data_IF_132599076952
#
_entry.id   IF_132599076952
#
_cell.length_a   1.000
_cell.length_b   1.000
_cell.length_c   1.000
_cell.angle_alpha   90.00
_cell.angle_beta   90.00
_cell.angle_gamma   90.00
#
_symmetry.space_group_name_H-M   'P 1'
#
loop_
_entity.id
_entity.type
_entity.pdbx_description
1 polymer ?
#
# COMPACT_ATOMS: atom_id res chain seq x y z
N UNK A 1 -9.62 6.95 -9.47
CA UNK A 1 -8.19 6.99 -10.12
C UNK A 1 -8.32 5.95 -11.15
N UNK A 2 -8.05 4.65 -10.44
CA UNK A 2 -7.76 3.75 -11.28
C UNK A 2 -8.64 3.77 -12.34
N UNK A 3 -9.86 3.78 -12.62
CA UNK A 3 -10.45 4.11 -14.24
C UNK A 3 -9.95 4.88 -15.16
N UNK A 4 -9.41 6.19 -14.82
CA UNK A 4 -8.86 6.91 -15.53
C UNK A 4 -7.58 5.95 -16.79
N UNK A 5 -6.32 5.62 -15.27
CA UNK A 5 -5.96 5.28 -16.28
C UNK A 5 -5.97 4.01 -16.53
N UNK A 6 -6.79 2.96 -16.80
CA UNK A 6 -7.46 2.04 -17.48
C UNK A 6 -7.72 2.35 -18.67
N UNK A 7 -8.14 3.92 -18.78
CA UNK A 7 -8.45 4.29 -20.43
C UNK A 7 -7.18 4.40 -20.59
N UNK A 8 -6.07 5.48 -20.04
CA UNK A 8 -4.79 5.85 -20.90
C UNK A 8 -3.96 4.06 -21.04
N UNK A 9 -4.40 3.43 -20.40
CA UNK A 9 -3.29 2.51 -21.06
C UNK A 9 -3.95 1.71 -22.73
N UNK A 10 -4.97 0.93 -22.26
CA UNK A 10 -6.10 1.10 -23.56
C UNK A 10 -5.77 1.72 -25.20
N UNK A 11 -6.19 2.82 -24.73
CA UNK A 11 -6.58 4.00 -26.02
C UNK A 11 -5.15 4.26 -27.04
N UNK A 12 -3.92 3.90 -25.92
CA UNK A 12 -2.94 4.63 -26.77
C UNK A 12 -1.55 3.97 -27.08
N UNK A 13 -1.17 4.44 -28.40
CA UNK A 13 -0.29 3.47 -28.96
C UNK A 13 1.08 3.60 -27.94
N UNK A 14 2.19 2.24 -27.81
CA UNK A 14 3.12 2.40 -26.51
C UNK A 14 4.16 3.20 -27.19
N UNK A 15 3.93 4.24 -28.05
CA UNK A 15 5.53 5.33 -28.25
C UNK A 15 5.27 6.36 -28.67
N UNK A 16 3.88 6.84 -28.32
CA UNK A 16 3.27 7.98 -29.23
C UNK A 16 3.85 9.28 -28.14
N UNK A 17 3.39 9.07 -26.79
CA UNK A 17 3.62 9.88 -25.39
C UNK A 17 4.38 9.42 -24.33
N UNK A 18 5.18 10.49 -24.30
CA UNK A 18 6.42 10.58 -23.33
C UNK A 18 5.54 11.24 -21.87
N UNK A 19 5.16 10.20 -20.93
CA UNK A 19 4.23 10.79 -19.50
C UNK A 19 5.62 11.09 -18.58
N UNK A 20 4.89 12.02 -18.12
CA UNK A 20 5.50 12.83 -17.24
C UNK A 20 4.55 13.07 -15.68
N UNK A 21 4.68 12.15 -14.29
CA UNK A 21 3.72 12.13 -13.42
C UNK A 21 4.30 12.66 -11.69
N UNK A 22 2.88 12.99 -11.17
CA UNK A 22 3.38 13.18 -9.78
C UNK A 22 3.76 12.07 -9.16
N UNK A 23 4.58 12.31 -8.03
CA UNK A 23 5.24 11.26 -7.11
C UNK A 23 4.16 10.14 -6.25
N UNK A 24 2.71 10.58 -6.20
CA UNK A 24 1.40 9.93 -6.26
C UNK A 24 1.64 8.56 -7.06
N UNK A 25 1.80 8.85 -8.24
CA UNK A 25 1.31 7.64 -9.40
C UNK A 25 2.82 6.97 -9.24
N UNK A 26 4.00 7.20 -8.92
CA UNK A 26 5.48 6.06 -8.89
C UNK A 26 5.16 4.82 -7.55
N UNK A 27 4.51 5.08 -7.07
CA UNK A 27 4.60 4.35 -5.35
C UNK A 27 3.11 4.04 -5.46
N UNK A 28 2.44 3.73 -6.07
CA UNK A 28 0.52 3.23 -5.39
C UNK A 28 0.43 2.12 -6.52
N UNK A 29 0.66 1.90 -8.06
CA UNK A 29 -0.03 1.06 -8.73
C UNK A 29 1.39 0.22 -9.18
N UNK A 30 0.86 -1.12 -9.00
CA UNK A 30 1.34 -2.41 -9.95
C UNK A 30 1.48 -1.90 -11.37
N UNK A 31 2.54 -1.83 -11.82
CA UNK A 31 2.46 -1.22 -13.18
C UNK A 31 2.50 -2.32 -14.25
N UNK A 32 2.55 -3.89 -13.53
CA UNK A 32 2.47 -5.31 -14.33
C UNK A 32 0.94 -5.05 -15.16
N UNK A 33 0.22 -4.59 -14.89
CA UNK A 33 -1.30 -4.79 -15.96
C UNK A 33 -0.85 -3.40 -17.13
N UNK A 34 -0.27 -2.29 -16.77
CA UNK A 34 -0.19 -0.91 -17.40
C UNK A 34 1.13 -0.90 -18.49
N UNK A 35 1.04 -1.88 -19.11
CA UNK A 35 1.96 -1.99 -20.68
C UNK A 35 2.24 -0.80 -20.96
N UNK A 36 1.29 0.05 -21.50
CA UNK A 36 1.75 1.05 -22.66
C UNK A 36 1.70 2.70 -21.59
N UNK A 37 1.89 2.59 -20.36
CA UNK A 37 2.59 3.33 -19.57
C UNK A 37 3.92 3.18 -18.62
N UNK A 38 4.29 2.01 -19.47
CA UNK A 38 6.03 1.56 -19.28
C UNK A 38 7.15 2.86 -19.76
N UNK A 39 8.16 3.07 -18.97
CA UNK A 39 8.65 4.58 -19.22
C UNK A 39 8.01 5.78 -19.08
N UNK A 40 7.21 5.84 -18.55
CA UNK A 40 7.12 6.86 -17.47
C UNK A 40 8.40 7.56 -16.78
N UNK A 41 8.30 9.20 -16.82
CA UNK A 41 9.43 9.59 -15.85
C UNK A 41 7.83 10.04 -14.27
N UNK A 42 8.52 9.77 -13.45
CA UNK A 42 8.32 10.19 -12.26
C UNK A 42 9.00 10.95 -11.40
N UNK A 43 8.90 12.34 -10.53
CA UNK A 43 9.44 11.98 -9.48
C UNK A 43 8.76 11.44 -8.23
N UNK A 44 10.16 11.07 -7.25
CA UNK A 44 9.45 10.47 -6.35
C UNK A 44 10.56 11.00 -5.05
N UNK A 45 9.98 11.47 -3.58
CA UNK A 45 10.75 11.78 -2.49
C UNK A 45 11.71 10.48 -2.43
N UNK A 46 12.78 10.76 -1.94
CA UNK A 46 14.05 9.81 -1.43
C UNK A 46 13.43 9.19 -0.01
N UNK A 47 12.85 8.71 0.15
CA UNK A 47 12.48 8.13 1.43
C UNK A 47 14.24 6.88 2.11
N UNK A 48 14.41 7.75 2.89
CA UNK A 48 15.66 6.47 3.87
C UNK A 48 14.97 6.20 4.88
N UNK A 49 15.01 4.47 4.51
CA UNK A 49 14.31 3.96 5.69
C UNK A 49 15.69 3.98 6.83
N UNK A 50 15.27 4.15 7.89
CA UNK A 50 16.15 4.00 9.61
C UNK A 50 16.19 2.39 9.47
N UNK A 51 16.99 2.25 9.90
CA UNK A 51 16.79 0.38 10.49
C UNK A 51 16.09 0.36 11.86
N UNK A 52 16.29 1.40 12.74
CA UNK A 52 15.45 1.95 14.18
C UNK A 52 13.58 2.07 13.60
N UNK A 53 13.22 2.52 12.57
CA UNK A 53 12.24 2.69 12.16
C UNK A 53 11.34 1.11 11.54
N UNK A 54 11.77 0.70 10.50
CA UNK A 54 11.43 -0.73 10.90
C UNK A 54 11.90 -1.66 11.77
N UNK A 55 12.42 -1.27 12.75
CA UNK A 55 12.49 -2.12 14.02
C UNK A 55 11.40 -2.44 14.75
N UNK A 56 11.26 -0.81 14.86
CA UNK A 56 10.17 -0.10 15.78
C UNK A 56 8.76 -0.94 15.62
N UNK A 57 8.37 -0.87 14.16
CA UNK A 57 7.75 -1.03 13.47
C UNK A 57 7.35 -2.93 13.76
N UNK A 58 8.33 -3.36 13.71
CA UNK A 58 8.07 -4.99 13.67
C UNK A 58 8.30 -5.29 15.39
N UNK A 59 8.15 -4.71 16.30
CA UNK A 59 8.41 -4.62 17.79
C UNK A 59 6.80 -4.40 18.38
N UNK A 60 6.04 -3.81 16.96
CA UNK A 60 4.74 -3.13 17.49
C UNK A 60 3.94 -4.58 17.94
N UNK A 61 3.09 -4.26 19.15
CA UNK A 61 2.12 -5.78 19.67
C UNK A 61 0.71 -4.93 19.64
N UNK A 62 -0.24 -6.19 20.07
CA UNK A 62 -1.81 -5.69 19.70
C UNK A 62 -2.15 -5.25 21.19
N UNK A 63 -1.32 -5.51 22.11
CA UNK A 63 -1.04 -4.32 23.27
C UNK A 63 -0.57 -3.24 23.79
N UNK A 64 0.48 -2.28 22.96
CA UNK A 64 0.27 -1.23 22.60
C UNK A 64 -0.74 -0.51 22.49
N UNK A 65 -0.76 0.33 24.22
CA UNK A 65 -2.09 1.16 24.43
C UNK A 65 -1.85 2.55 23.77
N UNK A 66 -0.42 3.00 23.07
CA UNK A 66 0.08 4.22 22.79
C UNK A 66 -0.82 4.59 21.53
N UNK A 67 -1.05 3.51 20.63
CA UNK A 67 -1.61 4.13 19.04
C UNK A 67 -3.08 2.75 19.28
N UNK A 68 -4.22 3.17 19.20
CA UNK A 68 -5.16 2.53 19.36
C UNK A 68 -5.62 1.92 17.68
N UNK A 69 -4.80 2.30 17.05
CA UNK A 69 -5.14 1.65 15.43
C UNK A 69 -4.19 0.47 15.37
N UNK A 70 -3.07 -0.13 15.62
CA UNK A 70 -2.51 -1.17 15.91
C UNK A 70 -3.04 -2.34 15.67
N UNK A 71 -3.85 -2.21 16.96
CA UNK A 71 -4.76 -3.60 16.83
C UNK A 71 -5.36 -4.02 15.32
N UNK A 72 -6.60 -3.25 15.00
CA UNK A 72 -7.42 -3.35 14.19
C UNK A 72 -6.32 -3.64 12.74
N UNK A 73 -5.52 -2.99 12.57
CA UNK A 73 -4.64 -2.96 11.75
C UNK A 73 -3.83 -4.43 11.53
N UNK A 74 -3.49 -5.20 12.77
CA UNK A 74 -2.85 -6.73 12.89
C UNK A 74 -4.22 -7.85 12.44
N UNK A 75 -5.10 -7.27 13.12
CA UNK A 75 -6.42 -7.85 12.90
C UNK A 75 -6.56 -8.09 11.25
N UNK A 76 -6.85 -7.06 10.55
CA UNK A 76 -6.80 -6.97 8.88
C UNK A 76 -5.55 -7.57 8.31
N UNK A 77 -4.42 -7.37 8.55
CA UNK A 77 -3.45 -7.98 8.24
C UNK A 77 -3.35 -9.73 8.38
N UNK A 78 -3.12 -9.94 9.54
CA UNK A 78 -3.76 -11.51 9.43
C UNK A 78 -4.88 -12.08 9.73
N UNK A 79 -5.98 -11.04 9.50
CA UNK A 79 -7.01 -11.60 8.92
C UNK A 79 -7.70 -12.86 10.09
N UNK A 80 -7.99 -12.13 11.59
CA UNK A 80 -7.83 -12.72 12.74
C UNK A 80 -8.56 -11.85 13.68
N UNK A 81 -9.04 -12.63 15.06
CA UNK A 81 -9.26 -11.09 15.91
C UNK A 81 -8.59 -11.80 17.34
N UNK A 82 -8.26 -10.43 17.94
CA UNK A 82 -7.63 -10.43 19.27
C UNK A 82 -9.54 -10.73 20.31
N UNK A 83 -9.07 -11.60 21.42
CA UNK A 83 -10.10 -11.60 22.63
C UNK A 83 -10.55 -10.77 22.86
N UNK A 84 -9.57 -9.69 22.99
CA UNK A 84 -10.21 -8.43 23.34
C UNK A 84 -10.71 -7.33 22.23
N UNK A 85 -11.04 -7.72 21.19
CA UNK A 85 -11.72 -6.94 20.11
C UNK A 85 -12.99 -6.46 20.11
N UNK A 86 -13.43 -5.73 19.82
CA UNK A 86 -14.93 -5.06 19.82
C UNK A 86 -15.57 -5.70 18.67
N UNK A 87 -15.20 -6.23 17.68
CA UNK A 87 -15.57 -6.58 16.39
C UNK A 87 -14.60 -7.97 15.88
N UNK A 88 -15.86 -9.10 16.04
CA UNK A 88 -15.01 -10.31 15.72
C UNK A 88 -15.43 -11.08 14.45
N UNK A 89 -16.24 -10.18 13.60
CA UNK A 89 -16.34 -10.41 12.12
C UNK A 89 -15.73 -11.60 11.37
N UNK A 90 -14.14 -11.74 12.05
CA UNK A 90 -13.42 -12.96 11.38
C UNK A 90 -13.68 -13.98 12.46
N UNK A 91 -13.62 -15.40 11.29
CA UNK A 91 -13.60 -16.37 12.10
C UNK A 91 -12.49 -17.19 13.04
N UNK A 92 -11.45 -16.44 12.75
CA UNK A 92 -10.00 -17.05 13.77
C UNK A 92 -9.45 -16.20 14.69
N UNK A 93 -9.58 -17.02 16.03
CA UNK A 93 -8.88 -15.98 16.91
C UNK A 93 -7.23 -16.37 16.34
N UNK A 94 -6.86 -14.61 16.60
CA UNK A 94 -4.88 -14.70 16.86
C UNK A 94 -4.65 -15.78 17.65
N UNK A 95 -3.52 -16.36 17.17
CA UNK A 95 -2.65 -17.15 18.18
C UNK A 95 -1.89 -16.04 19.28
#
# INVERSE_FOLDING_TARGET
>A
MQHIIGYMNHELALNEFLFIASEGWGLSINMTQYRKLLGTITVATRLWTTDGFVSHLKALRPENKENPWIRPYLEMIYNSYFESSIDKSVKMKCN
#
